data_IF_157891875395
#
_entry.id   IF_157891875395
#
_cell.length_a   1.000
_cell.length_b   1.000
_cell.length_c   1.000
_cell.angle_alpha   90.00
_cell.angle_beta   90.00
_cell.angle_gamma   90.00
#
_symmetry.space_group_name_H-M   'P 1'
#
loop_
_entity.id
_entity.type
_entity.pdbx_description
1 polymer ?
#
# COMPACT_ATOMS: atom_id res chain seq x y z
N UNK A 1 -8.66 36.16 0.85
CA UNK A 1 -8.03 35.11 1.45
C UNK A 1 -9.49 33.71 1.12
N UNK A 2 -9.10 32.66 0.05
CA UNK A 2 -10.10 32.10 -0.10
C UNK A 2 -9.71 30.45 0.92
N UNK A 3 -10.81 29.96 0.90
CA UNK A 3 -10.93 28.89 2.40
C UNK A 3 -11.06 27.22 1.51
N UNK A 4 -10.44 26.32 2.00
CA UNK A 4 -9.94 25.51 1.06
C UNK A 4 -10.35 24.50 2.06
N UNK A 5 -11.90 23.73 2.23
CA UNK A 5 -12.37 22.96 3.08
C UNK A 5 -11.68 21.19 3.12
N UNK A 6 -11.58 20.57 4.45
CA UNK A 6 -10.30 19.63 3.81
C UNK A 6 -11.12 18.55 4.81
N UNK A 7 -11.33 17.12 5.00
CA UNK A 7 -11.00 16.15 6.09
C UNK A 7 -9.74 15.23 5.94
N UNK A 8 -9.13 15.06 7.38
CA UNK A 8 -8.05 14.53 8.14
C UNK A 8 -8.37 13.10 7.99
N UNK A 9 -7.98 12.20 7.44
CA UNK A 9 -8.55 10.67 7.65
C UNK A 9 -6.78 10.05 7.87
N UNK A 10 -6.72 8.72 8.53
CA UNK A 10 -5.91 7.16 8.55
C UNK A 10 -6.51 6.44 8.44
N UNK A 11 -5.47 5.86 7.86
CA UNK A 11 -5.80 4.23 7.82
C UNK A 11 -4.38 3.60 7.73
N UNK A 12 -4.26 2.40 9.28
CA UNK A 12 -3.32 1.64 8.98
C UNK A 12 -1.95 2.47 8.99
N UNK A 13 -2.03 3.32 9.93
CA UNK A 13 -0.75 4.97 9.71
C UNK A 13 -0.54 5.49 8.75
N UNK A 14 -1.22 4.85 7.44
CA UNK A 14 -1.30 5.91 6.08
C UNK A 14 -2.21 7.52 6.79
N UNK A 15 -1.96 8.55 6.37
CA UNK A 15 -2.64 9.69 6.68
C UNK A 15 -2.92 10.31 5.30
N UNK A 16 -3.99 11.10 5.13
CA UNK A 16 -4.78 11.38 4.52
C UNK A 16 -5.21 13.05 4.36
N UNK A 17 -5.55 14.57 3.80
CA UNK A 17 -5.75 15.11 3.52
C UNK A 17 -6.78 14.58 2.26
N UNK A 18 -8.06 14.79 2.55
CA UNK A 18 -9.07 15.01 1.31
C UNK A 18 -9.85 16.36 1.42
N UNK A 19 -9.90 16.70 -0.12
CA UNK A 19 -10.64 17.11 -0.69
C UNK A 19 -11.99 17.35 -1.61
N UNK A 20 -13.19 16.92 -0.95
CA UNK A 20 -14.27 17.05 -2.13
C UNK A 20 -14.08 17.63 -2.72
N UNK A 21 -14.48 17.21 -4.25
CA UNK A 21 -15.29 18.32 -5.55
C UNK A 21 -16.39 17.11 -6.02
N UNK A 22 -17.08 16.81 -5.40
CA UNK A 22 -18.06 15.91 -5.69
C UNK A 22 -19.40 17.40 -6.07
N UNK A 23 -19.90 18.45 -5.36
CA UNK A 23 -20.60 19.42 -5.86
C UNK A 23 -20.42 20.36 -6.44
N UNK A 24 -18.45 20.16 -7.17
CA UNK A 24 -17.87 21.22 -8.16
C UNK A 24 -16.64 21.40 -7.58
N UNK A 25 -15.80 21.71 -8.57
CA UNK A 25 -14.74 22.18 -8.33
C UNK A 25 -14.02 23.22 -7.39
N UNK A 26 -13.21 22.57 -6.20
CA UNK A 26 -12.99 23.51 -5.62
C UNK A 26 -11.68 23.83 -5.55
N UNK A 27 -10.42 23.39 -6.40
CA UNK A 27 -9.30 23.42 -6.94
C UNK A 27 -9.12 23.60 -8.54
N UNK A 28 -8.47 24.31 -9.37
CA UNK A 28 -8.08 23.98 -10.47
C UNK A 28 -7.08 23.00 -10.16
N UNK A 29 -6.89 22.52 -11.71
CA UNK A 29 -6.01 21.40 -12.08
C UNK A 29 -4.39 21.70 -11.50
N UNK A 30 -3.81 23.02 -11.51
CA UNK A 30 -3.04 23.56 -11.37
C UNK A 30 -2.67 23.79 -9.70
N UNK A 31 -3.89 24.28 -9.23
CA UNK A 31 -3.65 24.24 -7.72
C UNK A 31 -3.97 23.51 -7.16
N UNK A 32 -4.84 22.28 -7.70
CA UNK A 32 -4.03 20.78 -6.74
C UNK A 32 -2.81 20.20 -6.54
N UNK A 33 -1.74 20.34 -7.74
CA UNK A 33 -0.28 19.85 -7.64
C UNK A 33 0.34 20.75 -6.87
N UNK A 34 -0.26 22.08 -6.09
CA UNK A 34 0.47 23.08 -5.30
C UNK A 34 -0.45 22.49 -4.01
N UNK A 35 -1.14 22.17 -4.21
CA UNK A 35 -2.03 22.39 -2.68
C UNK A 35 -1.53 20.75 -1.70
N UNK A 36 -1.15 20.14 -3.12
CA UNK A 36 -0.93 18.64 -2.45
C UNK A 36 0.61 19.06 -1.46
N UNK A 37 1.66 19.91 -2.32
CA UNK A 37 2.98 20.12 -1.68
C UNK A 37 2.62 21.17 -0.22
N UNK A 38 1.21 21.76 -0.45
CA UNK A 38 1.38 22.72 1.04
C UNK A 38 0.83 21.67 2.11
N UNK A 39 -0.23 21.21 1.67
CA UNK A 39 -1.30 20.79 2.67
C UNK A 39 -0.48 19.09 3.74
N UNK A 40 0.19 18.47 2.23
CA UNK A 40 0.84 17.36 2.83
C UNK A 40 2.25 17.77 4.29
N UNK A 41 2.69 19.18 4.29
CA UNK A 41 4.14 19.38 4.61
C UNK A 41 3.50 19.41 6.19
N UNK A 42 4.58 18.69 6.90
CA UNK A 42 4.15 18.66 8.65
C UNK A 42 4.52 20.04 9.58
N UNK A 43 5.22 20.96 8.77
CA UNK A 43 5.52 22.02 9.65
C UNK A 43 4.75 23.64 8.91
N UNK A 44 4.52 23.45 7.52
CA UNK A 44 3.65 24.20 7.28
C UNK A 44 2.15 24.34 6.81
N UNK A 45 1.76 23.19 6.83
CA UNK A 45 0.58 22.88 6.22
C UNK A 45 -0.44 21.80 7.67
N UNK A 46 -1.34 20.59 7.10
CA UNK A 46 -1.69 20.14 7.35
C UNK A 46 -0.92 18.57 8.07
N UNK A 47 0.09 18.56 7.60
CA UNK A 47 0.58 17.53 7.48
C UNK A 47 0.05 16.03 7.15
N UNK A 48 0.25 15.52 6.10
CA UNK A 48 -0.11 14.05 5.44
C UNK A 48 0.93 13.25 5.05
N UNK A 49 0.62 11.96 4.38
CA UNK A 49 1.59 11.22 3.28
C UNK A 49 0.84 11.61 2.05
N UNK A 50 -0.48 12.00 1.70
CA UNK A 50 -0.81 12.11 0.57
C UNK A 50 -2.30 13.03 0.78
N UNK A 51 -2.16 13.62 0.04
CA UNK A 51 -3.58 14.30 -0.33
C UNK A 51 -4.62 13.75 -1.52
N UNK A 52 -5.75 13.70 -1.31
CA UNK A 52 -6.81 12.97 -2.01
C UNK A 52 -7.75 13.98 -2.75
N UNK A 53 -8.45 13.79 -3.80
CA UNK A 53 -9.51 14.35 -4.23
C UNK A 53 -10.41 13.48 -4.47
N UNK A 54 -11.91 14.31 -4.26
CA UNK A 54 -12.80 12.73 -4.57
C UNK A 54 -13.86 13.96 -5.70
N UNK A 55 -14.06 13.25 -6.88
CA UNK A 55 -14.76 14.11 -8.02
C UNK A 55 -15.74 13.12 -8.15
N UNK A 56 -17.00 13.46 -8.80
CA UNK A 56 -17.94 13.05 -9.60
C UNK A 56 -17.54 12.28 -10.63
N UNK A 57 -17.66 11.39 -11.61
CA UNK A 57 -17.29 10.94 -12.78
C UNK A 57 -18.11 11.17 -13.72
N UNK A 58 -17.65 12.92 -13.70
CA UNK A 58 -18.57 13.55 -15.76
C UNK A 58 -17.59 13.33 -16.38
N UNK A 59 -18.19 13.31 -17.24
CA UNK A 59 -17.94 13.83 -18.99
C UNK A 59 -16.91 15.47 -19.15
N UNK A 60 -17.38 16.49 -18.08
CA UNK A 60 -16.57 17.53 -18.06
C UNK A 60 -15.37 17.67 -17.26
N UNK A 61 -15.61 16.53 -15.63
CA UNK A 61 -14.50 16.33 -14.99
C UNK A 61 -13.54 15.65 -15.87
N UNK A 62 -13.97 14.55 -16.74
CA UNK A 62 -12.43 13.75 -17.34
C UNK A 62 -11.97 14.69 -18.49
N UNK A 63 -12.97 15.69 -19.33
CA UNK A 63 -12.51 16.38 -19.97
C UNK A 63 -11.98 17.52 -19.31
N UNK A 64 -11.62 18.29 -18.17
CA UNK A 64 -10.67 18.69 -17.34
C UNK A 64 -9.51 18.21 -17.36
N UNK A 65 -9.78 17.09 -16.75
CA UNK A 65 -7.86 16.03 -16.31
C UNK A 65 -7.70 15.93 -17.15
N UNK A 66 -7.72 15.74 -18.40
CA UNK A 66 -7.41 15.74 -19.74
C UNK A 66 -6.41 16.82 -20.22
N UNK A 67 -7.52 17.97 -20.24
CA UNK A 67 -7.03 19.31 -21.07
C UNK A 67 -6.44 19.23 -20.12
N UNK A 68 -5.78 19.56 -18.98
CA UNK A 68 -4.44 19.82 -18.35
C UNK A 68 -3.29 18.85 -18.18
N UNK A 69 -3.61 17.74 -18.62
CA UNK A 69 -2.48 16.36 -18.33
C UNK A 69 -1.98 16.17 -19.25
N UNK A 70 -3.57 15.76 -20.26
CA UNK A 70 -3.24 15.07 -21.40
C UNK A 70 -2.89 13.54 -21.04
N UNK A 71 -3.38 12.96 -20.17
CA UNK A 71 -3.19 11.77 -19.79
C UNK A 71 -3.36 10.66 -21.17
N UNK A 72 -4.88 11.11 -21.56
CA UNK A 72 -5.53 10.27 -22.67
C UNK A 72 -5.50 10.89 -23.93
N UNK A 73 -5.60 9.40 -25.22
CA UNK A 73 -5.52 10.09 -26.21
C UNK A 73 -7.03 9.81 -26.70
N UNK A 74 -7.29 9.30 -26.01
CA UNK A 74 -9.45 8.72 -26.12
C UNK A 74 -9.95 9.56 -25.42
N UNK A 75 -11.23 9.68 -25.45
CA UNK A 75 -12.20 10.30 -24.04
C UNK A 75 -12.13 9.22 -23.53
N UNK A 76 -12.83 9.24 -22.23
CA UNK A 76 -12.68 8.16 -21.21
C UNK A 76 -14.14 8.27 -20.98
N UNK A 77 -14.89 7.18 -20.99
CA UNK A 77 -16.96 7.32 -20.71
C UNK A 77 -16.65 7.10 -19.52
N UNK A 78 -17.96 8.07 -18.71
CA UNK A 78 -17.82 8.63 -17.68
C UNK A 78 -18.83 7.75 -16.95
N UNK A 79 -19.87 7.10 -17.82
CA UNK A 79 -20.60 6.14 -17.05
C UNK A 79 -20.34 4.64 -16.20
N UNK A 80 -19.27 4.75 -16.66
CA UNK A 80 -18.81 3.15 -16.25
C UNK A 80 -18.15 3.24 -14.74
N UNK A 81 -18.42 4.94 -13.96
CA UNK A 81 -18.06 5.03 -12.33
C UNK A 81 -18.54 6.17 -12.10
N UNK A 82 -19.04 6.02 -10.47
CA UNK A 82 -20.23 7.27 -10.28
C UNK A 82 -18.57 8.46 -9.11
N UNK A 83 -17.45 7.71 -9.50
CA UNK A 83 -16.64 8.69 -8.63
C UNK A 83 -15.32 8.50 -9.56
N UNK A 84 -14.79 10.04 -9.16
CA UNK A 84 -12.97 9.70 -9.49
C UNK A 84 -12.31 10.12 -8.31
N UNK A 85 -10.91 8.97 -8.02
CA UNK A 85 -10.37 8.99 -7.34
C UNK A 85 -9.06 9.37 -7.59
N UNK A 86 -8.45 10.68 -7.26
CA UNK A 86 -6.81 11.09 -7.65
C UNK A 86 -6.13 11.08 -6.10
N UNK A 87 -5.05 10.60 -6.32
CA UNK A 87 -3.84 10.92 -4.92
C UNK A 87 -2.76 11.88 -6.02
N UNK A 88 -2.19 12.60 -4.86
CA UNK A 88 -1.16 13.30 -5.03
C UNK A 88 -0.18 13.27 -3.99
N UNK A 89 0.98 12.73 -4.46
CA UNK A 89 2.07 12.93 -3.02
C UNK A 89 2.83 14.77 -2.84
N UNK A 90 3.27 14.65 -1.77
CA UNK A 90 4.16 15.71 -1.28
C UNK A 90 4.89 16.52 -2.19
N UNK A 91 5.16 15.80 -2.90
CA UNK A 91 5.77 16.66 -4.32
C UNK A 91 4.78 17.19 -5.52
N UNK A 92 3.73 16.95 -5.51
CA UNK A 92 2.66 17.42 -6.09
C UNK A 92 2.40 15.97 -7.15
N UNK A 93 3.12 15.02 -7.33
CA UNK A 93 2.85 14.43 -8.37
C UNK A 93 1.55 13.70 -8.63
N UNK A 94 0.26 13.23 -9.53
CA UNK A 94 -0.28 12.90 -9.38
C UNK A 94 0.58 10.81 -9.32
N UNK A 95 0.12 10.09 -8.17
CA UNK A 95 0.19 9.06 -8.12
C UNK A 95 -0.71 8.31 -8.44
N UNK A 96 -1.08 6.64 -8.98
CA UNK A 96 -1.22 5.88 -9.53
C UNK A 96 -3.00 4.98 -8.51
N UNK A 97 -2.40 4.96 -7.76
CA UNK A 97 -3.83 4.48 -6.73
C UNK A 97 -3.15 4.10 -5.00
N UNK A 98 -4.26 4.16 -4.26
CA UNK A 98 -3.80 3.79 -2.71
C UNK A 98 -4.81 2.96 -2.16
N UNK A 99 -4.68 2.05 -1.54
CA UNK A 99 -5.52 0.40 -1.17
C UNK A 99 -6.40 1.73 0.34
N UNK A 100 -5.44 1.34 1.43
CA UNK A 100 -5.48 2.73 2.45
C UNK A 100 -6.59 4.13 1.83
N UNK A 101 -6.34 5.05 0.83
CA UNK A 101 -6.55 6.10 0.90
C UNK A 101 -7.90 5.58 0.30
N UNK A 102 -8.48 4.64 -0.65
CA UNK A 102 -9.67 4.23 -1.26
C UNK A 102 -10.46 3.97 0.13
N UNK A 103 -9.48 2.82 1.10
CA UNK A 103 -10.42 2.54 2.22
C UNK A 103 -11.31 4.03 3.29
N UNK A 104 -10.45 4.62 3.11
CA UNK A 104 -10.82 6.61 3.70
C UNK A 104 -11.72 6.81 2.58
N UNK A 105 -11.91 7.10 1.14
CA UNK A 105 -13.00 7.37 0.62
C UNK A 105 -14.01 6.56 0.60
N UNK A 106 -13.76 5.42 1.10
CA UNK A 106 -15.33 4.29 0.81
C UNK A 106 -16.20 5.07 2.41
N UNK A 107 -15.30 5.38 3.67
CA UNK A 107 -15.92 5.78 4.64
C UNK A 107 -16.32 6.95 4.53
N UNK A 108 -15.09 7.89 4.27
CA UNK A 108 -15.53 9.70 3.83
C UNK A 108 -17.36 9.54 2.89
N UNK A 109 -17.40 8.39 2.31
CA UNK A 109 -18.33 8.77 0.81
C UNK A 109 -20.28 7.95 2.40
N UNK A 110 -19.39 7.23 2.66
CA UNK A 110 -20.82 6.31 3.77
C UNK A 110 -21.09 7.96 4.86
N UNK A 111 -19.95 8.38 5.11
CA UNK A 111 -20.76 8.63 6.06
C UNK A 111 -21.07 10.58 5.93
N UNK A 112 -20.93 10.97 4.58
CA UNK A 112 -20.72 11.96 4.20
C UNK A 112 -22.63 11.94 3.17
N UNK A 113 -22.26 10.75 2.38
CA UNK A 113 -23.68 10.88 1.85
C UNK A 113 -24.34 9.44 1.92
N UNK A 114 -24.13 9.20 2.73
CA UNK A 114 -25.07 7.55 3.17
C UNK A 114 -24.87 6.78 1.75
N UNK A 115 -23.60 6.77 1.21
CA UNK A 115 -23.28 5.66 0.02
C UNK A 115 -22.53 4.52 0.76
N UNK A 116 -23.21 3.41 0.60
CA UNK A 116 -22.35 1.97 1.27
C UNK A 116 -21.68 1.28 0.15
N UNK A 117 -21.82 1.63 -1.32
CA UNK A 117 -20.76 1.45 -2.03
C UNK A 117 -20.79 2.28 -3.39
N UNK A 118 -19.66 2.42 -4.05
CA UNK A 118 -19.88 2.86 -5.01
C UNK A 118 -18.60 2.34 -6.27
N UNK A 119 -18.24 2.68 -7.40
CA UNK A 119 -17.47 2.49 -8.25
C UNK A 119 -16.57 3.24 -8.69
N UNK A 120 -15.30 3.33 -8.60
CA UNK A 120 -14.39 4.28 -8.49
C UNK A 120 -13.32 3.85 -9.72
N UNK A 121 -13.64 4.91 -10.42
CA UNK A 121 -12.34 5.09 -11.32
C UNK A 121 -11.14 6.08 -10.70
N UNK A 122 -9.57 5.09 -11.01
CA UNK A 122 -8.67 5.17 -10.40
C UNK A 122 -7.66 5.25 -11.43
N UNK A 123 -6.32 5.08 -11.14
CA UNK A 123 -4.68 5.49 -11.69
C UNK A 123 -4.74 5.92 -12.67
N UNK A 124 -5.56 7.43 -12.64
CA UNK A 124 -5.85 8.12 -13.80
C UNK A 124 -4.74 9.11 -14.57
N UNK A 125 -3.42 8.85 -14.02
CA UNK A 125 -2.39 9.37 -15.10
C UNK A 125 -1.85 7.82 -15.87
N UNK A 126 -2.92 7.49 -16.08
CA UNK A 126 -2.34 6.18 -17.10
C UNK A 126 -3.40 6.39 -18.55
N UNK A 127 -2.81 5.45 -19.33
CA UNK A 127 -3.65 4.91 -20.78
C UNK A 127 -4.42 4.81 -20.46
N UNK A 128 -5.09 4.22 -19.59
CA UNK A 128 -6.31 2.92 -19.03
C UNK A 128 -6.53 2.99 -17.79
N UNK A 129 -7.32 3.94 -17.00
CA UNK A 129 -7.69 4.38 -15.74
C UNK A 129 -8.29 2.74 -15.34
N UNK A 130 -8.43 2.32 -14.57
CA UNK A 130 -9.10 1.03 -13.73
C UNK A 130 -10.54 1.97 -12.91
N UNK A 131 -11.64 0.65 -13.18
CA UNK A 131 -12.60 0.79 -12.36
C UNK A 131 -12.35 0.14 -11.01
N UNK A 132 -12.69 0.40 -9.97
CA UNK A 132 -12.77 -0.51 -8.61
C UNK A 132 -13.70 -0.03 -7.96
N UNK A 133 -14.67 -1.42 -7.60
CA UNK A 133 -15.78 -1.36 -6.61
C UNK A 133 -15.21 -0.98 -4.99
N UNK A 134 -16.00 -0.22 -4.35
CA UNK A 134 -15.36 0.09 -2.60
C UNK A 134 -16.66 -0.01 -2.21
N UNK A 135 -16.96 0.00 -0.66
CA UNK A 135 -18.19 0.06 -0.11
C UNK A 135 -17.42 -0.28 1.49
N UNK A 136 -18.72 -0.30 2.18
CA UNK A 136 -19.02 0.07 3.73
C UNK A 136 -19.67 -1.63 4.43
N UNK A 137 -19.11 -2.39 5.08
CA UNK A 137 -20.06 -3.19 6.00
C UNK A 137 -20.14 -2.99 7.05
N UNK A 138 -21.81 -2.40 7.74
CA UNK A 138 -22.30 -1.23 8.20
C UNK A 138 -21.97 -2.05 9.71
N UNK A 139 -22.24 -3.64 9.81
CA UNK A 139 -22.45 -4.35 10.70
C UNK A 139 -20.90 -4.47 11.46
N UNK A 140 -19.83 -4.60 10.49
CA UNK A 140 -18.65 -4.90 11.18
C UNK A 140 -18.02 -3.61 11.81
N UNK A 141 -18.67 -2.40 10.94
CA UNK A 141 -18.16 -1.04 10.72
C UNK A 141 -16.54 -1.36 10.14
N UNK A 142 -16.76 -1.58 8.86
CA UNK A 142 -15.39 -1.71 7.84
C UNK A 142 -15.41 -1.33 6.53
N UNK A 143 -14.39 -0.23 6.37
CA UNK A 143 -14.68 -0.35 4.36
C UNK A 143 -13.94 -1.45 3.79
N UNK A 144 -14.50 -1.71 2.40
CA UNK A 144 -13.61 -2.18 2.11
C UNK A 144 -13.70 -1.61 0.41
N UNK A 145 -12.37 -2.45 -0.30
CA UNK A 145 -12.06 -1.99 -1.68
C UNK A 145 -12.12 -3.27 -2.36
N UNK A 146 -12.25 -3.52 -3.75
CA UNK A 146 -11.85 -4.70 -4.32
C UNK A 146 -11.12 -4.37 -5.24
N UNK A 147 -9.78 -5.03 -5.50
CA UNK A 147 -9.00 -4.97 -6.10
C UNK A 147 -8.95 -5.70 -7.64
N UNK A 148 -9.41 -6.82 -7.31
CA UNK A 148 -9.78 -7.94 -8.27
C UNK A 148 -9.08 -9.07 -8.03
N UNK A 149 -8.95 -9.94 -9.38
CA UNK A 149 -8.01 -11.29 -8.61
C UNK A 149 -6.26 -10.61 -8.93
N UNK A 150 -5.59 -11.59 -8.38
CA UNK A 150 -4.46 -11.46 -7.93
C UNK A 150 -3.89 -11.72 -9.42
N UNK A 151 -3.01 -11.79 -10.22
CA UNK A 151 -2.35 -12.14 -11.56
C UNK A 151 -0.84 -12.21 -11.40
N UNK A 152 -0.97 -13.50 -11.76
CA UNK A 152 1.12 -13.50 -12.44
C UNK A 152 1.60 -12.47 -12.77
N UNK A 153 2.73 -12.30 -12.44
CA UNK A 153 3.54 -11.21 -12.49
C UNK A 153 4.04 -10.92 -14.34
N UNK A 154 3.14 -9.76 -14.51
CA UNK A 154 3.52 -9.43 -15.98
C UNK A 154 4.91 -9.61 -16.13
N UNK A 155 5.02 -9.78 -17.90
CA UNK A 155 6.73 -9.75 -18.07
C UNK A 155 7.33 -9.04 -18.57
N UNK A 156 6.85 -7.92 -18.55
CA UNK A 156 7.59 -6.59 -18.95
C UNK A 156 8.36 -5.99 -17.00
N UNK A 157 7.71 -6.31 -15.86
CA UNK A 157 8.26 -5.79 -14.86
C UNK A 157 8.99 -6.91 -14.56
N UNK A 158 9.52 -7.91 -14.78
CA UNK A 158 10.62 -9.02 -14.15
C UNK A 158 11.14 -9.96 -15.62
N UNK A 159 12.42 -9.83 -15.46
CA UNK A 159 13.64 -10.74 -16.08
C UNK A 159 12.74 -12.59 -15.76
N UNK A 160 12.55 -13.17 -16.78
CA UNK A 160 12.05 -14.47 -16.03
C UNK A 160 13.12 -15.62 -16.40
N UNK A 161 14.54 -15.34 -16.48
CA UNK A 161 15.71 -16.02 -16.53
C UNK A 161 16.00 -16.06 -15.11
N UNK A 162 15.42 -16.15 -14.22
CA UNK A 162 15.47 -16.87 -12.55
C UNK A 162 14.24 -17.03 -11.72
N UNK A 163 13.15 -17.13 -12.47
CA UNK A 163 11.86 -17.48 -12.40
C UNK A 163 11.05 -18.37 -12.98
N UNK A 164 10.41 -19.27 -12.27
CA UNK A 164 9.87 -20.81 -12.25
C UNK A 164 8.32 -20.31 -11.99
N UNK A 165 7.36 -20.73 -12.85
CA UNK A 165 5.98 -21.30 -12.07
C UNK A 165 6.07 -21.89 -11.28
N UNK A 166 5.17 -21.39 -10.73
CA UNK A 166 4.40 -22.60 -9.72
C UNK A 166 3.41 -23.09 -9.70
N UNK A 167 2.63 -22.06 -9.91
CA UNK A 167 0.89 -22.51 -10.55
C UNK A 167 0.59 -21.79 -11.70
N UNK A 168 -0.76 -21.42 -12.26
CA UNK A 168 -1.13 -20.61 -12.84
C UNK A 168 -1.11 -19.30 -12.42
N UNK A 169 -1.04 -18.72 -11.93
CA UNK A 169 -1.33 -17.35 -10.59
C UNK A 169 -0.30 -16.39 -9.50
N UNK A 170 0.86 -17.45 -9.28
CA UNK A 170 1.97 -17.09 -9.19
C UNK A 170 3.33 -17.58 -9.27
N UNK A 171 4.05 -16.87 -9.34
CA UNK A 171 5.56 -17.49 -9.84
C UNK A 171 6.21 -17.68 -8.39
N UNK A 172 7.60 -18.34 -8.67
CA UNK A 172 8.20 -18.90 -7.33
C UNK A 172 10.09 -17.89 -8.11
N UNK A 173 10.45 -17.68 -7.24
CA UNK A 173 11.94 -17.65 -6.79
C UNK A 173 12.84 -17.93 -6.36
N UNK A 174 13.83 -18.81 -6.65
CA UNK A 174 14.39 -19.49 -5.90
C UNK A 174 15.80 -18.64 -5.13
N UNK A 175 16.34 -19.34 -4.60
CA UNK A 175 17.76 -19.09 -4.33
C UNK A 175 18.34 -17.89 -4.69
N UNK A 176 17.59 -16.63 -4.60
CA UNK A 176 18.61 -15.31 -4.80
C UNK A 176 19.43 -15.02 -3.23
N UNK A 177 20.79 -14.76 -3.77
CA UNK A 177 21.47 -15.03 -3.32
C UNK A 177 22.13 -13.29 -2.18
N UNK A 178 22.05 -12.94 -1.38
CA UNK A 178 22.50 -11.87 -0.78
C UNK A 178 23.71 -11.81 0.36
N UNK A 179 24.87 -11.52 -0.14
CA UNK A 179 25.98 -11.53 -0.10
C UNK A 179 26.19 -9.72 1.44
N UNK A 180 26.70 -10.56 1.86
CA UNK A 180 27.73 -9.52 3.01
C UNK A 180 28.11 -8.17 2.67
N UNK A 181 27.51 -7.10 2.54
CA UNK A 181 28.15 -5.73 2.14
C UNK A 181 29.09 -5.22 3.81
N UNK A 182 30.66 -4.93 3.04
CA UNK A 182 31.40 -4.51 4.27
C UNK A 182 31.20 -4.00 5.93
N UNK A 183 31.25 -4.43 6.99
CA UNK A 183 31.56 -4.21 8.45
C UNK A 183 30.64 -2.46 8.72
N UNK A 184 30.55 -2.02 7.76
CA UNK A 184 29.93 -0.67 8.07
C UNK A 184 28.48 -0.58 8.34
N UNK A 185 27.66 -1.32 8.49
CA UNK A 185 26.30 -1.33 9.20
C UNK A 185 26.00 -2.23 10.33
N UNK A 186 27.28 -2.39 11.04
CA UNK A 186 26.96 -2.94 12.55
C UNK A 186 26.07 -4.22 12.75
N UNK A 187 25.41 -4.89 11.96
CA UNK A 187 24.91 -5.65 12.52
C UNK A 187 25.06 -6.96 11.85
N UNK A 188 25.76 -7.78 12.68
CA UNK A 188 25.67 -9.36 12.06
C UNK A 188 24.69 -10.47 11.80
N UNK A 189 24.17 -10.27 10.92
CA UNK A 189 22.60 -10.76 10.89
C UNK A 189 22.69 -12.30 10.20
N UNK A 190 24.22 -12.48 9.61
CA UNK A 190 24.40 -14.01 8.45
C UNK A 190 25.17 -14.32 9.77
N UNK A 191 25.49 -14.15 11.22
CA UNK A 191 26.70 -14.82 11.98
C UNK A 191 27.86 -15.32 11.34
N UNK A 192 28.60 -16.13 11.23
CA UNK A 192 29.79 -16.77 10.29
C UNK A 192 29.56 -16.91 9.02
N UNK A 193 28.30 -16.88 8.69
CA UNK A 193 27.99 -17.44 7.13
C UNK A 193 27.96 -16.10 6.08
N UNK A 194 28.59 -16.04 4.66
CA UNK A 194 29.50 -15.07 3.95
C UNK A 194 28.15 -14.65 3.16
N UNK A 195 27.01 -15.43 2.82
CA UNK A 195 25.72 -15.20 2.29
C UNK A 195 24.68 -15.58 3.17
N UNK A 196 23.17 -15.22 2.47
CA UNK A 196 22.35 -15.52 2.70
C UNK A 196 21.35 -15.75 1.44
N UNK A 197 20.51 -17.01 1.39
CA UNK A 197 20.00 -17.17 0.51
C UNK A 197 18.39 -16.99 0.49
N UNK A 198 18.13 -16.44 -0.74
CA UNK A 198 16.23 -16.04 -0.21
C UNK A 198 15.23 -16.98 -1.46
N UNK A 199 14.16 -17.61 -1.16
CA UNK A 199 13.01 -17.62 -1.68
C UNK A 199 11.86 -17.57 -1.51
N UNK A 200 11.34 -17.14 -2.72
CA UNK A 200 9.84 -16.78 -2.49
C UNK A 200 8.94 -16.71 -3.50
N UNK A 201 7.78 -16.29 -3.33
CA UNK A 201 6.47 -16.22 -4.26
C UNK A 201 6.50 -14.87 -4.79
N UNK A 202 5.99 -14.89 -6.53
CA UNK A 202 5.90 -13.58 -6.76
C UNK A 202 4.44 -13.51 -7.45
N UNK A 203 3.95 -12.30 -7.39
CA UNK A 203 2.50 -12.34 -7.32
C UNK A 203 2.33 -10.37 -7.50
N UNK A 204 0.96 -10.14 -8.80
CA UNK A 204 0.93 -8.89 -8.96
C UNK A 204 -0.73 -8.96 -8.16
N UNK A 205 -0.82 -7.59 -7.59
CA UNK A 205 -1.64 -7.34 -7.21
C UNK A 205 -2.55 -5.72 -7.22
N UNK A 206 -1.92 -5.45 -8.80
CA UNK A 206 -1.79 -4.03 -8.96
C UNK A 206 -0.80 -3.37 -8.99
N UNK A 207 0.31 -4.14 -7.81
CA UNK A 207 1.53 -3.82 -7.87
C UNK A 207 2.23 -5.02 -7.44
N UNK A 208 3.69 -5.00 -8.34
CA UNK A 208 4.57 -6.09 -8.06
C UNK A 208 5.12 -6.57 -6.80
N UNK A 209 4.92 -7.81 -6.09
CA UNK A 209 5.25 -8.44 -4.77
C UNK A 209 5.97 -9.71 -4.92
N UNK A 210 6.90 -9.60 -3.68
CA UNK A 210 7.81 -10.65 -3.40
C UNK A 210 7.34 -10.81 -2.22
N UNK A 211 6.90 -12.27 -2.21
CA UNK A 211 6.51 -12.92 -0.66
C UNK A 211 7.49 -13.75 -0.17
N UNK A 212 8.37 -13.56 0.97
CA UNK A 212 8.76 -14.19 1.45
C UNK A 212 8.18 -15.02 2.85
N UNK A 213 8.40 -15.90 3.19
CA UNK A 213 8.06 -16.83 4.44
C UNK A 213 8.94 -17.30 5.48
N UNK A 214 9.03 -16.58 6.29
CA UNK A 214 10.42 -17.13 7.44
C UNK A 214 10.23 -18.59 7.42
N UNK A 215 9.25 -19.56 7.75
CA UNK A 215 9.36 -20.41 7.70
C UNK A 215 10.58 -21.52 7.00
N UNK A 216 10.23 -21.34 5.58
CA UNK A 216 10.84 -21.33 4.74
C UNK A 216 11.56 -20.77 3.68
N UNK A 217 11.58 -19.19 3.64
CA UNK A 217 11.86 -18.62 2.50
C UNK A 217 13.87 -18.20 2.80
N UNK A 218 14.42 -18.23 4.02
CA UNK A 218 15.24 -18.40 3.88
C UNK A 218 16.11 -19.44 4.45
N UNK A 219 17.65 -19.20 4.14
CA UNK A 219 18.61 -20.30 4.23
C UNK A 219 19.61 -20.63 5.82
N UNK A 220 19.36 -19.26 6.27
CA UNK A 220 19.94 -19.53 8.25
C UNK A 220 18.57 -18.95 8.65
N UNK A 221 18.40 -19.16 9.97
CA UNK A 221 17.25 -19.17 10.65
C UNK A 221 16.90 -17.82 11.45
N UNK A 222 18.38 -17.39 11.84
CA UNK A 222 18.57 -16.41 12.52
C UNK A 222 17.88 -15.10 11.98
N UNK A 223 18.67 -15.21 10.72
CA UNK A 223 17.69 -13.50 10.14
C UNK A 223 15.61 -14.08 10.01
N UNK A 224 16.20 -14.92 9.76
CA UNK A 224 14.05 -15.71 9.68
C UNK A 224 13.56 -15.55 10.98
N UNK A 225 14.51 -15.71 12.00
CA UNK A 225 13.77 -15.70 13.80
C UNK A 225 13.92 -13.80 13.74
N UNK A 226 14.62 -13.20 13.51
CA UNK A 226 15.18 -11.86 13.74
C UNK A 226 14.02 -10.75 12.76
N UNK A 227 13.41 -10.70 12.07
CA UNK A 227 12.63 -10.46 10.98
C UNK A 227 11.31 -9.64 11.46
N UNK A 228 11.01 -10.68 12.32
CA UNK A 228 9.43 -10.54 13.15
C UNK A 228 9.85 -10.03 15.12
N UNK A 229 11.23 -9.53 14.96
CA UNK A 229 11.21 -9.27 16.69
C UNK A 229 10.98 -7.64 16.59
N UNK A 230 10.17 -7.73 17.87
CA UNK A 230 9.60 -6.40 18.03
C UNK A 230 10.89 -5.25 18.24
N UNK A 231 10.70 -4.18 17.51
CA UNK A 231 11.68 -2.56 17.10
C UNK A 231 11.45 -1.87 17.93
N UNK A 232 10.67 -2.09 18.87
CA UNK A 232 10.99 -1.10 20.12
C UNK A 232 10.07 -1.55 21.24
N UNK A 233 10.17 -0.48 22.16
CA UNK A 233 9.98 -1.02 23.67
C UNK A 233 8.32 0.52 23.86
N UNK A 234 7.49 -0.38 24.73
CA UNK A 234 6.50 0.52 25.22
C UNK A 234 7.58 1.22 26.28
N UNK A 235 7.22 2.44 26.58
CA UNK A 235 7.63 3.28 27.83
C UNK A 235 6.07 3.19 28.79
N UNK A 236 6.69 3.79 30.22
CA UNK A 236 5.85 3.58 30.80
C UNK A 236 4.02 4.15 30.44
N UNK A 237 4.05 4.89 29.54
CA UNK A 237 2.92 6.00 29.78
C UNK A 237 2.06 4.84 28.15
N UNK A 238 2.33 3.77 27.79
CA UNK A 238 2.28 2.50 26.55
C UNK A 238 2.64 3.31 25.17
N UNK A 239 3.51 4.56 24.81
CA UNK A 239 3.78 4.97 23.89
C UNK A 239 5.36 3.97 23.00
N UNK A 240 4.55 3.71 22.29
CA UNK A 240 6.23 2.85 21.38
C UNK A 240 7.00 3.76 20.80
N UNK A 241 8.40 3.67 21.81
CA UNK A 241 9.75 4.15 21.38
C UNK A 241 10.76 2.96 20.26
N UNK A 242 10.14 3.92 19.09
CA UNK A 242 11.19 2.55 18.06
C UNK A 242 12.10 2.70 18.55
N UNK A 243 13.29 1.74 18.54
CA UNK A 243 14.53 2.10 18.69
C UNK A 243 14.93 1.85 17.09
N UNK A 244 15.78 3.28 16.89
CA UNK A 244 16.18 4.01 16.02
C UNK A 244 16.54 3.20 14.94
N UNK A 245 17.30 1.74 15.52
CA UNK A 245 18.07 0.83 14.91
C UNK A 245 17.81 -0.42 15.32
N UNK A 246 16.24 -1.13 15.13
CA UNK A 246 16.30 -2.21 15.49
C UNK A 246 16.90 -3.68 14.46
N UNK A 247 17.40 -4.33 14.99
CA UNK A 247 17.92 -5.76 14.19
C UNK A 247 16.98 -5.91 13.15
N UNK A 248 15.64 -5.62 13.48
CA UNK A 248 14.53 -6.60 12.76
C UNK A 248 14.08 -5.84 11.23
N UNK A 249 14.29 -4.02 11.82
CA UNK A 249 13.99 -3.21 10.62
C UNK A 249 15.25 -2.60 10.38
N UNK A 250 16.33 -3.14 10.46
CA UNK A 250 17.23 -2.66 9.64
C UNK A 250 17.83 -4.23 8.93
N UNK A 251 16.95 -4.94 8.53
CA UNK A 251 17.24 -6.47 8.13
C UNK A 251 16.61 -6.23 6.86
N UNK A 252 14.96 -5.58 7.25
CA UNK A 252 13.86 -5.31 6.38
C UNK A 252 14.94 -4.51 5.52
N UNK A 253 15.08 -3.53 5.77
CA UNK A 253 15.63 -2.15 4.98
C UNK A 253 16.81 -3.05 3.77
N UNK A 254 18.15 -3.47 4.83
CA UNK A 254 19.28 -4.00 3.93
C UNK A 254 18.27 -4.98 2.78
N UNK A 255 17.70 -5.45 3.10
CA UNK A 255 17.14 -6.70 2.17
C UNK A 255 16.58 -6.03 1.07
N UNK A 256 15.79 -5.19 1.39
CA UNK A 256 14.59 -4.38 0.41
C UNK A 256 15.87 -3.50 -0.29
N UNK A 257 16.49 -2.75 -0.09
CA UNK A 257 17.53 -2.45 -0.67
C UNK A 257 18.21 -2.76 -1.70
N UNK A 258 18.99 -4.31 -1.15
CA UNK A 258 19.77 -4.93 -1.66
C UNK A 258 18.98 -5.64 -3.03
N UNK A 259 17.64 -5.71 -2.86
CA UNK A 259 16.79 -6.21 -3.98
C UNK A 259 17.28 -5.01 -5.17
N UNK A 260 16.50 -3.98 -4.93
CA UNK A 260 16.48 -2.52 -5.82
C UNK A 260 17.89 -2.61 -5.94
N UNK A 261 19.00 -2.66 -5.62
CA UNK A 261 20.43 -1.92 -6.02
C UNK A 261 20.79 -3.38 -7.15
N UNK A 262 21.28 -4.71 -6.13
CA UNK A 262 21.43 -5.79 -7.49
C UNK A 262 20.79 -6.10 -7.93
N UNK A 263 19.60 -6.93 -7.78
CA UNK A 263 18.72 -7.52 -8.79
C UNK A 263 17.56 -6.54 -9.28
N UNK A 264 18.31 -5.03 -9.55
CA UNK A 264 17.08 -4.41 -10.87
C UNK A 264 17.54 -4.74 -11.89
N UNK A 265 17.67 -5.38 -12.87
CA UNK A 265 17.91 -5.80 -13.77
C UNK A 265 16.56 -7.00 -13.65
N UNK A 266 16.60 -7.89 -12.86
CA UNK A 266 15.02 -9.21 -12.31
C UNK A 266 13.97 -8.43 -12.46
N UNK A 267 14.47 -7.09 -11.85
CA UNK A 267 12.74 -6.29 -11.57
C UNK A 267 13.23 -4.94 -12.00
N UNK A 268 13.07 -4.93 -13.00
CA UNK A 268 13.41 -3.67 -13.64
C UNK A 268 12.68 -1.99 -13.56
N UNK A 269 11.09 -2.42 -12.97
CA UNK A 269 10.22 -1.70 -12.49
C UNK A 269 10.66 -1.81 -10.87
N UNK A 270 11.34 -1.91 -10.04
CA UNK A 270 11.73 -2.66 -8.80
C UNK A 270 10.35 -3.56 -8.41
N UNK A 271 10.14 -3.62 -6.97
CA UNK A 271 9.94 -5.35 -6.44
C UNK A 271 9.51 -4.73 -4.78
N UNK A 272 7.98 -5.06 -4.46
CA UNK A 272 7.71 -4.43 -2.88
C UNK A 272 7.87 -6.01 -2.24
N UNK A 273 8.81 -6.20 -1.16
CA UNK A 273 9.09 -7.37 -0.04
C UNK A 273 8.53 -7.24 1.02
N UNK A 274 7.71 -8.61 1.13
CA UNK A 274 6.59 -8.41 1.36
C UNK A 274 7.13 -9.84 2.45
N UNK A 275 7.72 -9.68 3.88
CA UNK A 275 7.88 -10.92 4.97
C UNK A 275 6.41 -11.43 5.61
N UNK A 276 6.84 -12.78 5.52
CA UNK A 276 5.68 -12.68 6.45
C UNK A 276 5.60 -14.62 7.08
N UNK A 277 4.71 -14.46 8.26
CA UNK A 277 4.86 -15.55 9.08
C UNK A 277 3.12 -16.00 9.37
N UNK A 278 3.13 -17.55 9.52
CA UNK A 278 2.33 -18.00 10.18
C UNK A 278 2.29 -18.12 11.52
N UNK A 279 1.17 -17.26 12.36
CA UNK A 279 1.17 -16.99 13.59
C UNK A 279 0.26 -17.90 14.34
N UNK A 280 -1.26 -18.34 13.91
CA UNK A 280 -2.42 -18.98 14.29
C UNK A 280 -2.44 -20.26 13.33
N UNK A 281 -2.68 -21.50 13.85
CA UNK A 281 -3.08 -22.44 12.94
C UNK A 281 -4.33 -22.48 11.99
N UNK A 282 -3.58 -22.02 10.91
CA UNK A 282 -4.44 -21.72 9.93
C UNK A 282 -5.49 -20.30 9.50
N UNK A 283 -5.26 -19.25 10.61
CA UNK A 283 -6.06 -18.23 10.60
C UNK A 283 -5.98 -17.00 10.59
N UNK A 284 -4.16 -16.63 10.95
CA UNK A 284 -3.46 -15.29 10.52
C UNK A 284 -2.46 -15.38 10.00
N UNK A 285 -2.03 -14.35 9.71
CA UNK A 285 -1.03 -14.31 9.03
C UNK A 285 -0.20 -12.92 9.81
N UNK A 286 1.04 -12.78 10.01
CA UNK A 286 1.72 -11.31 10.20
C UNK A 286 2.44 -11.28 9.28
N UNK A 287 2.99 -10.39 8.35
CA UNK A 287 3.85 -9.40 7.68
C UNK A 287 4.41 -7.93 7.53
N UNK A 288 5.67 -8.14 6.86
CA UNK A 288 6.00 -6.56 7.14
C UNK A 288 6.41 -6.30 5.68
N UNK A 289 6.17 -5.15 5.30
CA UNK A 289 6.82 -4.48 3.38
C UNK A 289 7.53 -3.93 3.34
N UNK A 290 8.44 -3.74 2.58
CA UNK A 290 9.21 -2.91 2.13
C UNK A 290 9.18 -2.77 0.70
N UNK A 291 8.73 -0.70 1.10
CA UNK A 291 8.14 -0.56 -0.48
C UNK A 291 8.82 0.42 -1.65
N UNK A 292 9.03 -0.25 -2.48
CA UNK A 292 9.84 0.05 -4.05
C UNK A 292 9.68 1.53 -4.22
N UNK A 293 8.67 2.29 -4.34
CA UNK A 293 8.93 3.42 -4.45
C UNK A 293 9.18 4.60 -3.38
N UNK A 294 9.18 4.28 -2.16
CA UNK A 294 8.83 5.08 -1.08
C UNK A 294 10.49 4.65 -0.56
N UNK A 295 10.90 3.42 -1.06
CA UNK A 295 12.40 2.85 -0.73
C UNK A 295 12.47 2.67 1.29
N UNK A 296 11.79 2.47 1.74
CA UNK A 296 11.42 2.17 3.12
C UNK A 296 10.57 0.77 3.90
N UNK A 297 10.47 0.48 4.95
CA UNK A 297 9.55 -0.21 5.33
C UNK A 297 8.51 0.66 5.30
N UNK A 298 7.00 0.45 5.18
CA UNK A 298 5.90 1.16 5.70
C UNK A 298 4.82 0.87 6.87
N UNK A 299 4.50 1.11 7.71
CA UNK A 299 3.58 0.38 8.88
C UNK A 299 2.70 -0.54 8.05
N UNK A 300 2.03 -0.35 7.18
CA UNK A 300 1.10 -1.42 6.26
C UNK A 300 1.00 -0.84 4.97
N UNK A 301 1.19 -1.93 4.15
CA UNK A 301 0.62 -2.09 2.56
C UNK A 301 -0.38 -2.80 2.26
N UNK A 302 -1.94 -2.22 1.83
CA UNK A 302 -2.80 -3.28 1.60
C UNK A 302 -2.84 -3.89 0.48
N UNK A 303 -2.31 -3.71 -0.82
CA UNK A 303 -1.43 -4.88 -2.19
C UNK A 303 -0.41 -5.69 -1.35
N UNK A 304 0.31 -5.11 -0.84
CA UNK A 304 1.27 -6.14 0.18
C UNK A 304 0.68 -7.42 1.08
N UNK A 305 -0.65 -6.68 2.09
CA UNK A 305 -1.24 -7.82 2.85
C UNK A 305 -2.54 -8.84 2.03
N UNK A 306 -2.63 -8.14 0.90
CA UNK A 306 -3.56 -8.81 -0.17
C UNK A 306 -2.35 -10.12 -0.87
N UNK A 307 -1.03 -9.23 -1.42
CA UNK A 307 -0.33 -10.50 -2.40
C UNK A 307 0.08 -11.49 -0.67
N UNK A 308 0.34 -11.21 0.32
CA UNK A 308 0.99 -12.29 1.39
C UNK A 308 -0.55 -13.08 1.73
N UNK A 309 -1.52 -12.41 1.80
CA UNK A 309 -2.69 -13.38 2.14
C UNK A 309 -2.92 -14.51 0.46
N UNK A 310 -3.33 -14.20 -0.70
CA UNK A 310 -3.44 -14.85 -1.43
C UNK A 310 -2.14 -15.72 -1.52
N UNK A 311 -0.93 -15.47 -1.47
CA UNK A 311 -0.13 -16.46 -1.71
C UNK A 311 -0.20 -17.46 -0.45
N UNK A 312 -0.37 -17.44 0.61
CA UNK A 312 -0.47 -18.37 1.69
C UNK A 312 -1.56 -18.82 1.44
N UNK A 313 -2.79 -18.55 0.70
CA UNK A 313 -3.96 -19.58 0.65
C UNK A 313 -3.67 -20.46 -0.68
N UNK A 314 -2.87 -19.85 -1.39
CA UNK A 314 -2.80 -20.70 -2.95
C UNK A 314 -1.44 -21.62 -2.48
N UNK A 315 -1.18 -21.45 -1.02
CA UNK A 315 0.41 -22.43 -0.72
C UNK A 315 -0.22 -23.59 0.39
N UNK A 316 -1.30 -23.60 0.77
CA UNK A 316 -2.44 -23.83 1.38
C UNK A 316 -2.15 -24.17 3.00
N UNK A 317 -1.15 -22.89 3.18
CA UNK A 317 -0.50 -22.36 4.35
C UNK A 317 -2.13 -21.72 5.47
N UNK A 318 -2.93 -20.98 4.58
CA UNK A 318 -4.28 -21.05 5.43
C UNK A 318 -5.84 -21.41 4.39
N UNK A 319 -6.11 -21.83 5.37
CA UNK A 319 -7.75 -22.53 4.13
C UNK A 319 -8.58 -21.72 5.10
N UNK A 320 -9.31 -20.59 4.46
CA UNK A 320 -10.05 -19.47 4.70
C UNK A 320 -10.37 -18.65 3.64
N UNK A 321 -11.36 -18.24 3.02
CA UNK A 321 -12.06 -17.20 2.15
C UNK A 321 -12.12 -16.21 3.04
N UNK A 322 -11.84 -16.02 4.32
CA UNK A 322 -11.34 -13.99 5.22
C UNK A 322 -10.06 -14.62 5.85
N UNK A 323 -9.18 -14.18 5.63
CA UNK A 323 -7.82 -14.10 6.10
C UNK A 323 -7.59 -13.00 6.87
N UNK A 324 -7.08 -13.13 8.05
CA UNK A 324 -6.32 -12.13 9.05
C UNK A 324 -4.98 -11.97 9.09
N UNK A 325 -4.67 -10.41 8.29
CA UNK A 325 -3.25 -10.47 7.99
C UNK A 325 -2.51 -8.69 8.88
N UNK A 326 -1.69 -9.48 9.94
CA UNK A 326 -1.41 -8.21 10.88
C UNK A 326 -0.04 -8.17 10.47
N UNK A 327 -0.27 -6.36 10.54
CA UNK A 327 0.68 -5.15 9.67
C UNK A 327 1.65 -5.34 11.32
N UNK A 328 2.91 -5.74 11.36
CA UNK A 328 3.79 -6.17 12.20
C UNK A 328 4.37 -4.47 12.85
N UNK A 329 4.61 -3.69 11.91
CA UNK A 329 5.17 -2.86 12.40
C UNK A 329 3.57 -1.56 12.62
N UNK A 330 2.88 -1.75 12.26
CA UNK A 330 1.56 -0.86 12.62
C UNK A 330 1.07 -1.23 13.69
N UNK A 331 1.21 -2.52 13.99
CA UNK A 331 0.72 -2.82 15.59
C UNK A 331 1.86 -2.32 16.42
N UNK A 332 2.97 -1.84 16.33
CA UNK A 332 3.93 -1.54 17.82
C UNK A 332 2.84 0.13 18.11
N UNK A 333 2.18 0.49 17.07
CA UNK A 333 1.13 2.31 16.74
C UNK A 333 -0.03 1.87 17.66
N UNK A 334 -0.84 0.46 17.07
CA UNK A 334 -2.01 0.33 17.18
C UNK A 334 -1.84 -1.07 17.38
N UNK A 335 -2.25 -1.83 18.58
CA UNK A 335 -2.26 -3.38 19.03
C UNK A 335 -3.37 -3.49 17.91
N UNK A 336 -4.32 -3.57 17.63
CA UNK A 336 -5.77 -3.57 16.92
C UNK A 336 -5.50 -3.60 15.53
N UNK A 337 -4.28 -3.27 15.07
CA UNK A 337 -4.36 -3.29 13.66
C UNK A 337 -4.53 -4.13 13.14
N UNK A 338 -5.53 -4.33 12.27
CA UNK A 338 -5.61 -5.78 11.41
C UNK A 338 -6.32 -5.61 9.95
N UNK A 339 -5.73 -6.38 9.18
CA UNK A 339 -6.23 -6.15 7.74
C UNK A 339 -6.96 -7.46 7.56
N UNK A 340 -8.61 -7.00 6.95
CA UNK A 340 -9.24 -8.40 6.40
C UNK A 340 -8.66 -8.56 5.21
N UNK A 341 -8.24 -9.96 4.50
CA UNK A 341 -8.20 -9.88 3.20
C UNK A 341 -9.76 -11.30 2.77
N UNK A 342 -10.72 -10.82 2.01
CA UNK A 342 -11.16 -11.88 1.85
C UNK A 342 -11.81 -12.18 0.17
N UNK A 343 -11.80 -13.24 0.04
CA UNK A 343 -12.13 -14.07 -1.39
C UNK A 343 -13.70 -13.06 -1.71
N UNK A 344 -14.03 -12.87 -3.10
CA UNK A 344 -15.22 -12.26 -3.52
C UNK A 344 -15.51 -13.14 -4.54
N UNK A 345 -16.52 -12.43 -5.24
CA UNK A 345 -16.99 -13.36 -6.55
C UNK A 345 -16.24 -13.00 -7.59
N UNK A 346 -15.85 -11.76 -7.57
CA UNK A 346 -15.18 -10.87 -8.25
C UNK A 346 -13.47 -10.20 -7.77
N UNK A 347 -13.28 -11.00 -7.58
CA UNK A 347 -11.69 -11.15 -6.81
C UNK A 347 -11.42 -11.27 -5.38
N UNK A 348 -10.42 -9.86 -5.14
CA UNK A 348 -10.17 -10.35 -3.26
C UNK A 348 -10.42 -8.81 -3.11
N UNK A 349 -10.76 -9.04 -2.01
CA UNK A 349 -11.03 -7.61 -1.14
C UNK A 349 -10.09 -7.27 -0.26
N UNK A 350 -10.02 -5.83 -0.25
CA UNK A 350 -8.97 -5.58 1.56
C UNK A 350 -10.31 -5.09 2.36
N UNK A 351 -10.44 -5.42 3.37
CA UNK A 351 -11.06 -4.07 4.59
C UNK A 351 -9.90 -3.79 5.76
N UNK A 352 -10.79 -2.96 5.98
CA UNK A 352 -9.76 -1.60 6.78
C UNK A 352 -10.87 -1.09 7.57
N UNK A 353 -10.67 -0.12 8.59
CA UNK A 353 -11.07 0.58 9.81
C UNK A 353 -10.28 1.94 9.49
N UNK A 354 -10.58 2.36 8.43
CA UNK A 354 -10.21 4.45 8.16
C UNK A 354 -10.96 4.69 9.52
N UNK A 355 -10.46 5.88 9.96
CA UNK A 355 -10.67 6.78 10.91
C UNK A 355 -10.10 8.43 10.56
N UNK A 356 -11.51 9.11 10.75
CA UNK A 356 -11.56 10.44 10.59
C UNK A 356 -11.38 11.19 11.79
N UNK A 357 -9.75 11.98 11.67
CA UNK A 357 -9.25 12.97 12.93
C UNK A 357 -9.92 13.98 12.84
N UNK A 358 -10.18 14.66 11.87
CA UNK A 358 -11.13 16.05 12.27
C UNK A 358 -11.20 16.78 10.61
N UNK A 359 -12.26 17.87 10.72
CA UNK A 359 -12.44 18.07 9.74
C UNK A 359 -11.96 19.96 9.49
N UNK A 360 -11.43 20.48 8.80
CA UNK A 360 -10.97 21.81 8.79
C UNK A 360 -11.07 22.67 7.56
N UNK A 361 -10.58 24.14 7.60
CA UNK A 361 -10.36 25.11 6.65
C UNK A 361 -8.75 25.69 6.63
N UNK A 362 -8.31 24.97 5.10
CA UNK A 362 -6.40 25.12 5.00
C UNK A 362 -6.86 26.85 4.00
N UNK A 363 -6.96 27.95 4.50
CA UNK A 363 -6.04 28.93 4.14
C UNK A 363 -5.52 28.80 2.98
N UNK A 364 -5.77 29.62 2.08
CA UNK A 364 -4.95 29.68 0.73
C UNK A 364 -4.95 31.51 0.48
N UNK A 365 -3.38 31.45 1.00
CA UNK A 365 -2.65 33.07 0.54
C UNK A 365 -2.15 32.53 -0.99
N UNK A 366 -2.16 33.77 -1.59
CA UNK A 366 -1.58 34.53 -2.49
C UNK A 366 -0.29 33.85 -2.99
N UNK A 367 -0.26 32.89 -4.12
CA UNK A 367 1.20 31.86 -4.25
C UNK A 367 2.03 32.70 -5.29
#
# INVERSE_FOLDING_TARGET
>A
MRKIPFTKYTCFGNNFVIVDETRGPVLSEQEKMKFAHRATDGNFGVGSDNFLVIQRCTREVLEDINHAHHYWENHLEAGISDYVFRIFEPNGVEAFCCGNGLLCMADYLYHRYDIKSARIMTQIPTASPKVIPIGTELERGVSWVNLGHPERMPSNLVDRSMIEPYDNEIDMVREVEITKFRQSDGVSFFGDAKSLTLSGYLVFTGEPHLVIFAENGFSLNQPAEAIFTPGGERNDAGVVVEKRKSTSSSLVHFIGKYFGRVYSNLFPAGININFARCIQENSALEYRCFERGINRETLACGTGALATAFVAHRLGKVDSDRITVLPHRCRWHDENAEIQIAAAHEGWQIHGRPVMLFEGMFALHDW
#
